data_IF_710281859707
#
_entry.id   IF_710281859707
#
_cell.length_a   1.000
_cell.length_b   1.000
_cell.length_c   1.000
_cell.angle_alpha   90.00
_cell.angle_beta   90.00
_cell.angle_gamma   90.00
#
_symmetry.space_group_name_H-M   'P 1'
#
loop_
_entity.id
_entity.type
_entity.pdbx_description
1 polymer ?
#
# COMPACT_ATOMS: atom_id res chain seq x y z
N UNK A 1 -19.49 -4.11 -6.76
CA UNK A 1 -18.57 -3.23 -5.54
C UNK A 1 -19.56 -2.42 -5.03
N UNK A 2 -18.98 -1.98 -4.06
CA UNK A 2 -20.09 -0.58 -2.89
C UNK A 2 -18.92 0.29 -3.06
N UNK A 3 -18.90 1.86 -3.83
CA UNK A 3 -18.86 2.58 -3.34
C UNK A 3 -19.23 3.69 -2.48
N UNK A 4 -20.14 3.75 -1.71
CA UNK A 4 -20.47 3.79 -0.48
C UNK A 4 -21.46 3.08 0.31
N UNK A 5 -21.28 3.37 1.66
CA UNK A 5 -22.99 2.84 2.13
C UNK A 5 -24.09 3.14 2.17
N UNK A 6 -24.28 4.25 1.52
CA UNK A 6 -25.78 4.95 1.81
C UNK A 6 -27.02 3.85 1.20
N UNK A 7 -26.92 2.62 0.25
CA UNK A 7 -27.70 2.28 0.05
C UNK A 7 -28.21 0.47 0.83
N UNK A 8 -27.08 0.88 1.71
CA UNK A 8 -26.97 -0.56 2.31
C UNK A 8 -27.66 -0.41 3.36
N UNK A 9 -28.53 -1.67 3.48
CA UNK A 9 -29.77 -2.34 4.10
C UNK A 9 -28.96 -2.83 5.16
N UNK A 10 -29.78 -2.66 6.79
CA UNK A 10 -29.28 -3.83 7.85
C UNK A 10 -29.15 -5.09 7.52
N UNK A 11 -29.91 -5.44 7.09
CA UNK A 11 -30.07 -7.05 6.72
C UNK A 11 -28.73 -7.48 5.77
N UNK A 12 -27.87 -6.49 5.68
CA UNK A 12 -27.03 -6.84 4.23
C UNK A 12 -25.91 -7.26 4.60
N UNK A 13 -25.31 -8.29 4.23
CA UNK A 13 -23.60 -8.92 4.27
C UNK A 13 -22.73 -8.17 3.37
N UNK A 14 -21.91 -7.48 4.76
CA UNK A 14 -20.70 -6.55 4.09
C UNK A 14 -19.32 -7.12 3.60
N UNK A 15 -19.16 -7.77 2.66
CA UNK A 15 -17.46 -8.15 2.44
C UNK A 15 -16.65 -7.27 2.27
N UNK A 16 -15.35 -7.46 3.52
CA UNK A 16 -14.29 -5.76 3.22
C UNK A 16 -13.41 -6.76 1.92
N UNK A 17 -12.91 -6.43 1.09
CA UNK A 17 -11.83 -7.03 0.44
C UNK A 17 -10.63 -6.90 1.15
N UNK A 18 -9.31 -8.00 0.23
CA UNK A 18 -8.02 -8.01 0.63
C UNK A 18 -7.69 -6.76 1.18
N UNK A 19 -7.80 -5.28 0.30
CA UNK A 19 -7.04 -4.15 0.36
C UNK A 19 -7.62 -3.36 2.01
N UNK A 20 -8.73 -3.96 2.56
CA UNK A 20 -8.95 -3.17 3.74
C UNK A 20 -10.13 -1.98 3.62
N UNK A 21 -10.42 -1.75 4.61
CA UNK A 21 -11.22 -0.27 4.85
C UNK A 21 -10.79 0.63 5.97
N UNK A 22 -11.34 1.29 5.52
CA UNK A 22 -10.96 2.40 6.92
C UNK A 22 -11.61 2.23 8.10
N UNK A 23 -11.20 3.02 8.81
CA UNK A 23 -11.80 2.69 10.32
C UNK A 23 -13.01 3.09 10.51
N UNK A 24 -13.33 4.30 9.84
CA UNK A 24 -14.89 5.10 9.59
C UNK A 24 -15.50 4.23 9.29
N UNK A 25 -15.01 3.60 7.88
CA UNK A 25 -16.03 2.71 7.56
C UNK A 25 -16.92 1.33 8.29
N UNK A 26 -15.84 0.91 9.28
CA UNK A 26 -16.10 -0.12 9.84
C UNK A 26 -17.01 0.46 10.82
N UNK A 27 -16.89 1.53 11.27
CA UNK A 27 -17.41 2.26 12.27
C UNK A 27 -19.34 2.44 11.75
N UNK A 28 -19.44 3.09 10.52
CA UNK A 28 -20.35 3.85 9.70
C UNK A 28 -21.21 2.19 9.63
N UNK A 29 -20.81 1.12 9.23
CA UNK A 29 -21.41 -0.45 8.57
C UNK A 29 -21.84 -0.76 10.22
N UNK A 30 -21.14 -0.57 11.15
CA UNK A 30 -21.70 -1.38 12.50
C UNK A 30 -22.78 -0.61 13.21
N UNK A 31 -22.84 1.01 12.81
CA UNK A 31 -23.74 1.61 13.30
C UNK A 31 -25.36 1.27 12.31
N UNK A 32 -25.11 1.33 11.07
CA UNK A 32 -26.10 0.76 10.15
C UNK A 32 -26.49 -0.83 10.77
N UNK A 33 -25.91 -1.52 12.02
CA UNK A 33 -26.22 -2.78 11.80
C UNK A 33 -25.97 -4.01 10.94
N UNK A 34 -25.25 -3.71 9.95
CA UNK A 34 -24.71 -4.75 8.80
C UNK A 34 -23.61 -5.90 9.37
N UNK A 35 -24.04 -6.76 8.90
CA UNK A 35 -23.18 -8.17 9.15
C UNK A 35 -21.79 -7.85 8.68
N UNK A 36 -20.27 -7.81 9.04
CA UNK A 36 -19.40 -7.39 7.91
C UNK A 36 -18.82 -8.73 8.37
N UNK A 37 -18.27 -9.11 7.10
CA UNK A 37 -17.04 -10.39 6.77
C UNK A 37 -15.94 -9.22 6.52
N UNK A 38 -14.72 -9.49 7.44
CA UNK A 38 -13.40 -8.35 7.36
C UNK A 38 -12.60 -9.96 6.56
N UNK A 39 -12.66 -9.63 5.65
CA UNK A 39 -11.42 -10.42 4.71
C UNK A 39 -10.49 -9.80 4.20
N UNK A 40 -10.18 -8.67 5.08
CA UNK A 40 -9.00 -7.98 4.58
C UNK A 40 -7.64 -8.99 4.75
N UNK A 41 -6.95 -8.92 3.78
CA UNK A 41 -5.38 -9.89 3.64
C UNK A 41 -4.60 -9.43 5.37
N UNK A 42 -4.29 -10.70 5.92
CA UNK A 42 -3.48 -10.23 7.34
C UNK A 42 -2.49 -9.64 7.14
N UNK A 43 -1.31 -9.41 6.26
CA UNK A 43 -0.68 -8.67 5.92
C UNK A 43 -0.96 -7.04 6.09
N UNK A 44 -1.64 -6.65 5.42
CA UNK A 44 -2.80 -5.24 5.44
C UNK A 44 -2.57 -4.94 6.77
N UNK A 45 -3.54 -5.88 7.26
CA UNK A 45 -4.38 -5.56 8.91
C UNK A 45 -3.65 -5.40 10.02
N UNK A 46 -2.22 -5.57 8.98
CA UNK A 46 -0.66 -5.80 10.45
C UNK A 46 -0.39 -4.66 9.85
N UNK A 47 -0.31 -3.78 8.53
CA UNK A 47 0.08 -2.73 8.79
C UNK A 47 -0.98 -1.14 9.22
N UNK A 48 -1.95 -1.84 8.78
CA UNK A 48 -3.18 -0.86 9.32
C UNK A 48 -2.68 -0.65 11.08
N UNK A 49 -2.55 -2.01 11.94
CA UNK A 49 -2.28 -1.76 12.91
C UNK A 49 -1.46 -1.40 13.63
N UNK A 50 -0.32 -0.98 13.16
CA UNK A 50 1.46 -0.87 13.31
C UNK A 50 1.05 1.00 13.13
N UNK A 51 0.46 1.09 12.04
CA UNK A 51 0.27 2.84 11.28
C UNK A 51 -0.87 3.47 12.41
N UNK A 52 -1.77 2.63 12.75
CA UNK A 52 -2.90 3.43 14.26
C UNK A 52 -1.80 3.47 15.54
N UNK A 53 -0.57 2.04 15.91
CA UNK A 53 -0.36 2.21 17.20
C UNK A 53 0.48 3.57 16.69
N UNK A 54 1.45 4.05 15.84
CA UNK A 54 2.29 4.18 16.20
C UNK A 54 1.80 6.39 16.09
N UNK A 55 0.68 6.27 15.21
CA UNK A 55 0.14 7.43 15.03
C UNK A 55 -0.71 8.04 16.35
N UNK A 56 -1.10 6.69 17.09
CA UNK A 56 -1.60 7.26 18.76
C UNK A 56 -0.31 7.69 19.92
N UNK A 57 0.97 7.40 19.35
CA UNK A 57 1.86 7.69 19.95
C UNK A 57 2.51 8.91 19.45
N UNK A 58 2.06 9.63 19.10
CA UNK A 58 2.42 11.04 18.42
C UNK A 58 3.07 11.18 17.15
N UNK A 59 3.23 9.66 16.38
CA UNK A 59 4.44 10.00 15.57
C UNK A 59 3.73 10.40 14.44
N UNK A 60 4.73 10.75 13.46
CA UNK A 60 4.61 11.42 12.03
C UNK A 60 4.42 9.94 11.39
N UNK A 61 3.26 9.20 10.80
CA UNK A 61 2.91 8.02 9.87
C UNK A 61 3.58 8.75 8.78
N UNK A 62 4.25 7.62 7.53
CA UNK A 62 4.73 8.11 6.15
C UNK A 62 3.84 6.36 5.44
N UNK A 63 3.64 6.77 4.49
CA UNK A 63 2.75 5.95 3.72
C UNK A 63 3.43 5.76 2.35
N UNK A 64 4.46 5.00 2.13
CA UNK A 64 5.51 4.72 0.93
C UNK A 64 4.22 4.22 -0.32
N UNK A 65 3.49 4.37 -1.28
CA UNK A 65 2.68 3.64 -2.03
C UNK A 65 2.08 4.79 -2.73
N UNK A 66 0.68 4.45 -3.55
CA UNK A 66 0.04 5.12 -4.28
C UNK A 66 -1.25 5.61 -3.35
N UNK A 67 -1.09 7.10 -3.05
CA UNK A 67 -2.08 7.66 -2.75
C UNK A 67 -3.72 7.09 -3.39
N UNK A 68 -3.81 6.89 -4.38
CA UNK A 68 -5.45 6.63 -4.71
C UNK A 68 -5.13 5.42 -4.11
N UNK A 69 -4.48 4.46 -4.06
CA UNK A 69 -4.70 2.98 -4.34
C UNK A 69 -5.70 2.57 -3.27
N UNK A 70 -6.86 1.31 -2.77
CA UNK A 70 -7.86 1.26 -1.72
C UNK A 70 -7.44 1.03 -0.27
N UNK A 71 -5.33 0.02 -0.57
CA UNK A 71 -4.62 -0.07 0.55
C UNK A 71 -4.49 0.90 1.51
N UNK A 72 -3.85 1.73 1.07
CA UNK A 72 -2.79 2.94 1.21
C UNK A 72 -4.20 3.89 1.97
N UNK A 73 -4.71 4.02 1.28
CA UNK A 73 -6.82 5.00 1.86
C UNK A 73 -6.85 3.66 2.91
N UNK A 74 -6.67 2.71 3.03
CA UNK A 74 -7.28 1.88 4.41
C UNK A 74 -6.69 2.25 5.29
N UNK A 75 -4.81 2.38 4.78
CA UNK A 75 -3.67 2.99 6.11
C UNK A 75 -4.07 4.15 6.46
N UNK A 76 -4.03 5.17 5.51
CA UNK A 76 -4.20 6.12 6.45
C UNK A 76 -5.75 6.62 6.71
N UNK A 77 -7.01 6.07 7.08
CA UNK A 77 -8.13 5.72 7.77
C UNK A 77 -7.62 5.22 9.05
N UNK A 78 -6.86 4.51 9.73
CA UNK A 78 -6.29 4.54 10.71
C UNK A 78 -5.83 4.67 11.44
N UNK A 79 -4.82 6.32 10.69
CA UNK A 79 -4.04 6.98 11.31
C UNK A 79 -5.06 8.32 11.03
N UNK A 80 -6.23 8.62 11.55
CA UNK A 80 -7.63 9.94 10.96
C UNK A 80 -7.30 10.52 9.90
N UNK A 81 -6.93 9.67 8.72
CA UNK A 81 -6.71 10.47 7.68
C UNK A 81 -4.89 11.39 8.09
N UNK A 82 -4.38 11.71 8.81
CA UNK A 82 -3.02 12.12 8.89
C UNK A 82 -1.89 11.61 8.51
N UNK A 83 -1.82 10.79 7.89
CA UNK A 83 -0.51 10.13 7.49
C UNK A 83 -0.10 10.70 6.11
N UNK A 84 0.91 10.75 5.83
CA UNK A 84 1.45 11.49 4.83
C UNK A 84 1.81 10.23 3.73
N UNK A 85 1.49 10.59 2.69
CA UNK A 85 1.66 9.66 1.47
C UNK A 85 2.59 9.69 0.49
N UNK A 86 3.90 8.65 0.36
CA UNK A 86 5.16 9.54 -0.70
C UNK A 86 5.00 8.44 -1.77
N UNK A 87 5.40 8.70 -3.20
CA UNK A 87 5.61 7.97 -4.10
C UNK A 87 6.54 7.95 -4.98
N UNK A 88 7.58 8.69 -4.60
CA UNK A 88 8.54 9.61 -4.99
C UNK A 88 9.69 9.90 -4.05
N UNK A 89 11.07 10.06 -4.30
CA UNK A 89 11.92 10.44 -3.65
C UNK A 89 11.75 12.00 -3.75
N UNK A 90 11.15 12.93 -4.45
CA UNK A 90 10.68 14.17 -4.72
C UNK A 90 9.79 14.81 -3.09
N UNK A 91 8.72 13.54 -3.36
CA UNK A 91 7.51 13.46 -2.07
C UNK A 91 8.35 13.38 -0.92
N UNK A 92 9.40 13.02 -0.72
CA UNK A 92 9.85 12.18 0.47
C UNK A 92 10.55 13.50 1.21
N UNK A 93 11.27 14.04 -0.01
CA UNK A 93 12.11 16.00 0.13
C UNK A 93 11.14 16.57 0.60
N UNK A 94 10.05 16.72 -0.30
CA UNK A 94 8.84 17.71 0.38
C UNK A 94 8.32 17.26 1.66
N UNK A 95 7.95 15.69 2.64
CA UNK A 95 7.82 16.23 3.65
C UNK A 95 8.68 16.47 4.76
N UNK A 96 9.98 16.25 4.52
CA UNK A 96 11.82 16.83 5.34
C UNK A 96 11.36 18.47 5.75
N UNK A 97 11.25 19.35 4.06
CA UNK A 97 10.77 20.63 3.99
C UNK A 97 9.68 20.93 5.02
N UNK A 98 8.04 20.74 4.86
CA UNK A 98 7.44 21.12 5.22
C UNK A 98 6.89 20.48 6.76
N UNK A 99 7.49 19.52 7.11
CA UNK A 99 7.14 18.80 8.80
C UNK A 99 8.07 18.86 9.20
N UNK A 100 8.39 19.89 10.42
CA UNK A 100 9.34 20.25 11.51
C UNK A 100 9.43 18.86 12.31
N UNK A 101 9.18 17.82 12.36
CA UNK A 101 8.52 16.66 13.54
C UNK A 101 9.69 15.92 13.54
N UNK A 102 10.31 15.56 14.66
CA UNK A 102 11.33 14.82 14.79
C UNK A 102 10.83 13.08 15.05
N UNK A 103 9.96 12.58 14.87
CA UNK A 103 9.24 10.91 15.04
C UNK A 103 8.70 10.56 13.86
N UNK A 104 9.14 10.21 12.99
CA UNK A 104 8.61 9.90 11.65
C UNK A 104 8.40 8.33 12.19
N UNK A 105 6.96 7.94 11.39
CA UNK A 105 6.69 6.18 10.92
C UNK A 105 6.60 5.58 9.78
N UNK A 106 7.65 4.95 9.21
CA UNK A 106 7.19 4.64 7.60
C UNK A 106 6.94 3.21 7.43
N UNK A 107 6.02 3.17 6.62
CA UNK A 107 5.08 1.63 6.53
C UNK A 107 5.23 1.70 5.12
N UNK A 108 5.01 0.41 4.54
CA UNK A 108 4.89 0.80 2.74
C UNK A 108 3.45 -0.21 2.29
N UNK A 109 2.84 0.25 1.35
CA UNK A 109 2.07 -0.39 0.51
C UNK A 109 2.71 -1.95 0.28
N UNK A 110 1.97 -3.01 0.19
CA UNK A 110 2.39 -4.54 0.28
C UNK A 110 2.83 -4.90 -1.30
N UNK A 111 2.73 -4.25 -2.21
CA UNK A 111 2.65 -4.60 -3.30
C UNK A 111 4.20 -3.14 -4.07
N UNK A 112 4.42 -2.19 -3.66
CA UNK A 112 5.51 -1.29 -4.24
C UNK A 112 6.93 -2.39 -4.67
N UNK A 113 7.86 -1.49 -5.30
CA UNK A 113 8.78 -1.93 -5.66
C UNK A 113 9.66 -1.57 -4.09
N UNK A 114 11.00 -2.34 -3.93
CA UNK A 114 11.42 -2.49 -2.34
C UNK A 114 12.49 -1.40 -3.28
N UNK A 115 13.31 -0.73 -3.87
CA UNK A 115 14.01 -0.03 -4.89
C UNK A 115 13.20 1.60 -4.18
N UNK A 116 12.02 2.12 -4.45
CA UNK A 116 10.93 2.68 -4.14
C UNK A 116 11.60 3.15 -2.56
N UNK A 117 11.48 2.26 -1.98
CA UNK A 117 10.71 2.01 -0.27
C UNK A 117 12.60 2.26 0.34
N UNK A 118 13.59 2.15 -0.46
CA UNK A 118 14.80 1.71 -0.32
C UNK A 118 15.35 3.35 -0.39
N UNK A 119 14.69 4.01 -1.72
CA UNK A 119 15.43 5.24 -2.14
C UNK A 119 14.47 6.43 -1.26
N UNK A 120 13.52 6.41 -0.75
CA UNK A 120 12.52 7.17 0.50
C UNK A 120 13.58 6.80 1.67
N UNK A 121 13.74 5.45 2.26
CA UNK A 121 14.37 5.51 3.88
C UNK A 121 15.63 6.31 3.45
N UNK A 122 16.61 6.70 1.94
CA UNK A 122 18.02 7.06 2.27
C UNK A 122 17.42 8.78 2.09
N UNK A 123 16.14 9.31 1.77
CA UNK A 123 16.53 10.67 1.67
C UNK A 123 15.92 10.62 3.06
N UNK A 124 15.84 10.19 4.25
CA UNK A 124 15.50 10.57 5.55
C UNK A 124 16.75 10.39 6.66
N UNK A 125 17.76 9.26 6.04
CA UNK A 125 19.33 8.99 6.65
C UNK A 125 19.76 10.12 6.34
N UNK A 126 19.83 10.41 4.92
CA UNK A 126 20.97 11.53 4.13
C UNK A 126 20.79 13.22 5.18
N UNK A 127 19.49 13.48 5.37
CA UNK A 127 19.06 14.43 6.18
C UNK A 127 19.14 14.25 7.69
N UNK A 128 19.59 13.26 8.11
CA UNK A 128 19.56 13.10 9.30
C UNK A 128 18.52 12.94 10.57
N UNK A 129 17.23 12.67 9.58
CA UNK A 129 15.92 12.46 10.23
C UNK A 129 15.93 11.33 11.02
N UNK A 130 15.63 11.35 11.95
CA UNK A 130 14.90 10.03 12.58
C UNK A 130 13.51 9.14 12.28
N UNK A 131 13.80 8.28 11.51
CA UNK A 131 12.63 7.20 11.08
C UNK A 131 12.55 5.96 11.51
N UNK A 132 11.40 5.28 12.03
CA UNK A 132 11.34 3.81 12.36
C UNK A 132 10.84 3.72 11.20
N UNK A 133 11.41 2.05 10.62
CA UNK A 133 10.83 2.17 9.41
C UNK A 133 10.60 0.42 9.66
N UNK A 134 9.29 0.80 9.35
CA UNK A 134 8.84 -1.39 9.13
C UNK A 134 8.61 -1.66 7.75
N UNK A 135 9.41 -2.16 7.13
CA UNK A 135 9.32 -2.81 5.66
C UNK A 135 8.14 -3.99 5.75
N UNK A 136 6.99 -3.20 5.20
CA UNK A 136 5.69 -3.82 5.27
C UNK A 136 5.34 -4.90 3.84
N UNK A 137 6.40 -4.72 2.11
CA UNK A 137 6.44 -5.49 1.53
C UNK A 137 5.79 -6.81 1.36
N UNK A 138 5.06 -7.12 0.93
CA UNK A 138 4.49 -8.55 1.37
C UNK A 138 5.28 -9.64 0.55
N UNK A 139 6.03 -10.55 0.98
CA UNK A 139 7.28 -11.45 0.53
C UNK A 139 6.70 -12.23 -0.67
N UNK A 140 5.36 -12.39 -0.44
CA UNK A 140 4.88 -13.27 -1.79
C UNK A 140 4.84 -11.70 -2.96
N UNK A 141 4.59 -10.98 -2.58
CA UNK A 141 4.74 -9.77 -3.77
C UNK A 141 6.25 -9.89 -4.18
N UNK A 142 7.14 -9.86 -3.36
CA UNK A 142 8.59 -9.71 -3.37
C UNK A 142 9.46 -10.25 -4.13
N UNK A 143 9.07 -11.88 -3.66
CA UNK A 143 9.31 -13.18 -4.54
C UNK A 143 8.68 -13.22 -5.51
N UNK A 144 7.35 -12.94 -5.99
CA UNK A 144 7.17 -12.82 -7.76
C UNK A 144 7.92 -11.77 -8.02
N UNK A 145 7.74 -10.94 -8.03
CA UNK A 145 8.82 -9.34 -8.68
C UNK A 145 10.38 -9.94 -9.17
N UNK A 146 11.16 -10.80 -7.79
CA UNK A 146 12.10 -11.44 -8.30
C UNK A 146 12.14 -12.42 -9.22
N UNK A 147 11.41 -13.46 -8.85
CA UNK A 147 10.72 -14.27 -10.11
C UNK A 147 10.48 -13.88 -11.26
N UNK A 148 10.39 -12.82 -11.44
CA UNK A 148 9.31 -12.40 -12.56
C UNK A 148 10.77 -11.52 -13.39
N UNK A 149 11.56 -10.78 -12.77
CA UNK A 149 12.91 -10.48 -13.32
C UNK A 149 13.61 -11.42 -13.89
N UNK A 150 14.12 -12.47 -13.08
CA UNK A 150 14.87 -13.44 -13.80
C UNK A 150 14.39 -14.09 -14.60
N UNK A 151 12.82 -14.62 -15.17
CA UNK A 151 12.32 -15.15 -15.98
C UNK A 151 12.59 -13.91 -17.19
N UNK A 152 12.25 -12.52 -17.16
CA UNK A 152 12.40 -11.98 -18.00
C UNK A 152 13.74 -11.54 -18.80
N UNK A 153 14.37 -11.95 -18.32
CA UNK A 153 16.35 -11.84 -18.57
C UNK A 153 16.77 -12.81 -19.56
N UNK A 154 16.04 -14.03 -19.39
CA UNK A 154 16.10 -15.50 -20.00
C UNK A 154 14.91 -16.29 -20.98
N UNK A 155 13.84 -15.16 -21.12
CA UNK A 155 13.04 -15.76 -22.13
C UNK A 155 12.85 -15.05 -23.17
N UNK A 156 11.99 -15.78 -24.35
CA UNK A 156 12.07 -15.02 -25.70
C UNK A 156 10.93 -13.76 -25.40
N UNK A 157 10.03 -14.44 -24.64
CA UNK A 157 8.85 -13.90 -24.41
C UNK A 157 8.20 -13.95 -23.00
N UNK A 158 7.23 -13.00 -22.67
CA UNK A 158 6.55 -12.90 -21.73
C UNK A 158 5.22 -12.33 -21.53
N UNK A 159 4.49 -13.43 -20.80
CA UNK A 159 2.94 -13.04 -20.82
C UNK A 159 2.77 -12.92 -19.64
N UNK A 160 2.07 -11.70 -19.39
CA UNK A 160 1.95 -11.62 -17.84
C UNK A 160 -0.21 -11.21 -17.66
N UNK A 161 -0.68 -12.16 -16.86
CA UNK A 161 -1.82 -12.40 -16.89
C UNK A 161 -2.67 -11.83 -15.70
N UNK A 162 -3.63 -11.28 -15.29
CA UNK A 162 -4.20 -10.79 -14.39
C UNK A 162 -5.03 -8.94 -14.93
N UNK A 163 -5.73 -9.02 -13.61
CA UNK A 163 -6.90 -7.97 -13.53
C UNK A 163 -5.76 -6.54 -13.60
N UNK A 164 -6.38 -5.54 -14.98
CA UNK A 164 -5.63 -4.06 -15.38
C UNK A 164 -5.80 -3.14 -13.82
N UNK A 165 -6.69 -3.43 -12.84
CA UNK A 165 -6.79 -2.71 -11.94
C UNK A 165 -5.95 -3.04 -10.87
N UNK A 166 -4.91 -4.25 -10.72
CA UNK A 166 -4.29 -4.86 -10.00
C UNK A 166 -2.45 -4.35 -10.03
N UNK A 167 -2.48 -3.57 -9.22
CA UNK A 167 -1.25 -2.43 -8.79
C UNK A 167 -0.08 -3.95 -8.57
N UNK A 168 -0.10 -5.63 -8.27
CA UNK A 168 1.03 -5.89 -8.40
C UNK A 168 1.47 -6.66 -9.73
N UNK A 169 0.13 -6.86 -10.49
CA UNK A 169 0.31 -7.43 -11.89
C UNK A 169 0.41 -6.24 -12.98
N UNK A 170 0.17 -5.24 -12.77
CA UNK A 170 0.67 -3.73 -13.41
C UNK A 170 2.83 -3.77 -13.01
N UNK A 171 2.76 -4.14 -11.63
CA UNK A 171 4.27 -3.87 -11.29
C UNK A 171 5.11 -5.05 -12.24
N UNK A 172 4.37 -6.22 -12.15
CA UNK A 172 5.04 -7.39 -12.83
C UNK A 172 5.32 -7.19 -14.34
N UNK A 173 4.68 -6.43 -15.06
CA UNK A 173 4.53 -6.21 -16.60
C UNK A 173 5.65 -5.22 -16.72
N UNK A 174 5.58 -4.15 -15.48
CA UNK A 174 6.79 -3.07 -16.24
C UNK A 174 8.41 -3.93 -15.83
N UNK A 175 8.47 -5.15 -14.87
CA UNK A 175 9.50 -5.19 -14.54
C UNK A 175 9.89 -6.33 -15.96
N UNK A 176 8.77 -6.92 -16.72
CA UNK A 176 8.85 -7.81 -17.32
C UNK A 176 9.38 -6.82 -18.82
N UNK A 177 8.31 -5.89 -19.20
CA UNK A 177 9.09 -5.08 -20.36
C UNK A 177 10.63 -4.42 -20.35
N UNK A 178 10.87 -4.01 -18.96
CA UNK A 178 12.54 -3.33 -19.09
C UNK A 178 13.61 -4.24 -19.55
N UNK A 179 12.85 -6.14 -19.70
CA UNK A 179 14.17 -7.21 -19.51
C UNK A 179 13.82 -7.89 -20.70
N UNK A 180 12.67 -8.21 -21.46
CA UNK A 180 12.00 -8.72 -22.68
C UNK A 180 10.83 -7.91 -23.24
N UNK A 181 11.38 -7.63 -24.39
CA UNK A 181 10.95 -6.63 -25.51
C UNK A 181 9.80 -7.12 -25.43
N UNK A 182 9.48 -8.75 -25.42
CA UNK A 182 8.51 -8.70 -26.26
C UNK A 182 7.51 -9.56 -24.97
N UNK A 183 6.65 -8.40 -24.18
CA UNK A 183 5.94 -8.77 -22.93
C UNK A 183 4.75 -8.20 -23.15
N UNK A 184 3.61 -8.84 -23.01
CA UNK A 184 2.02 -8.75 -23.18
C UNK A 184 1.49 -8.82 -22.21
N UNK A 185 0.23 -8.10 -22.26
CA UNK A 185 -0.28 -7.94 -20.94
C UNK A 185 -1.67 -8.43 -21.29
N UNK A 186 -2.40 -9.64 -20.94
CA UNK A 186 -3.46 -10.09 -21.17
C UNK A 186 -4.24 -10.64 -19.41
N UNK A 187 -5.95 -9.91 -19.69
CA UNK A 187 -6.79 -10.03 -18.91
C UNK A 187 -7.31 -10.85 -18.68
#
# INVERSE_FOLDING_TARGET
>A
ILDSLENVKPEDVIIVRSHGETKEFFEKARARNCKIIDATCPFVKKIQQLAEKAHRKGKQVVIVGDRLHPEVKGINGWCDNSAITVNSVEDAEGVLENHNRNLFFLVAQTTIKKELLDAVIRVFETNNVHVEVNNTICNATALRQKSCAELAEICDAMLIIGGRESSNTGKLFEISEKKCKKTFFVE
#
